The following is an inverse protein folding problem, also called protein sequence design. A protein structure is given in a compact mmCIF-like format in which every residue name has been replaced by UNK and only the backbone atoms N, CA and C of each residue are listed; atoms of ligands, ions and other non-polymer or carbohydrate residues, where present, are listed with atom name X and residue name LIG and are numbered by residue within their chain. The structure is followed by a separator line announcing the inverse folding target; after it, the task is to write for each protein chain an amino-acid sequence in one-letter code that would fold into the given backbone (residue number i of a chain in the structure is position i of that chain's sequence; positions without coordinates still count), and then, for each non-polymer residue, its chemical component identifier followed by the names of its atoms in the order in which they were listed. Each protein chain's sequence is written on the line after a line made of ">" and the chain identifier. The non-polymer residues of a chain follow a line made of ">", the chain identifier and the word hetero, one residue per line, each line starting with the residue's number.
data_IF_830482920340
#
_entry.id   IF_830482920340
#
_cell.length_a   1.000
_cell.length_b   1.000
_cell.length_c   1.000
_cell.angle_alpha   90.00
_cell.angle_beta   90.00
_cell.angle_gamma   90.00
#
_symmetry.space_group_name_H-M   'P 1'
#
loop_
_entity.id
_entity.type
_entity.pdbx_description
1 polymer ?
#
# COMPACT_ATOMS: atom_id res chain seq x y z
N UNK A 1 44.94 -25.39 40.97
CA UNK A 1 44.28 -25.20 39.68
C UNK A 1 43.07 -25.03 39.61
N UNK A 2 42.70 -23.57 39.38
CA UNK A 2 41.22 -22.63 39.50
C UNK A 2 41.03 -22.78 37.88
N UNK A 3 40.17 -23.52 37.61
CA UNK A 3 39.62 -23.25 36.08
C UNK A 3 38.01 -21.93 35.95
N UNK A 4 38.85 -20.91 35.80
CA UNK A 4 37.66 -19.58 35.16
C UNK A 4 36.88 -19.85 34.63
N UNK A 5 35.38 -20.44 34.43
CA UNK A 5 34.63 -20.18 33.46
C UNK A 5 34.25 -18.86 32.75
N UNK A 6 34.42 -18.44 31.89
CA UNK A 6 33.75 -17.43 31.57
C UNK A 6 32.39 -17.68 30.84
N UNK A 7 31.18 -17.33 31.52
CA UNK A 7 30.10 -17.13 30.65
C UNK A 7 29.69 -16.02 29.92
N UNK A 8 29.90 -16.32 28.62
CA UNK A 8 29.59 -15.13 27.69
C UNK A 8 27.64 -14.73 27.88
N UNK A 9 27.01 -14.22 28.32
CA UNK A 9 26.28 -13.71 28.26
C UNK A 9 25.96 -12.94 26.72
N UNK A 10 25.32 -13.83 25.71
CA UNK A 10 25.02 -12.82 24.44
C UNK A 10 23.93 -12.24 24.75
N UNK A 11 23.50 -11.22 24.92
CA UNK A 11 22.86 -10.29 24.97
C UNK A 11 22.43 -9.94 23.64
N UNK A 12 21.19 -10.72 23.17
CA UNK A 12 20.37 -10.93 21.90
C UNK A 12 19.85 -9.59 21.91
N UNK A 13 19.77 -8.35 21.50
CA UNK A 13 18.97 -7.28 21.82
C UNK A 13 17.72 -7.45 20.11
N UNK A 14 16.82 -8.01 20.43
CA UNK A 14 15.91 -8.04 19.18
C UNK A 14 15.09 -6.62 18.69
N UNK A 15 15.83 -5.91 17.83
CA UNK A 15 15.44 -4.78 17.33
C UNK A 15 14.03 -4.90 16.50
N UNK A 16 12.45 -4.90 17.36
CA UNK A 16 11.26 -4.85 17.14
C UNK A 16 11.59 -3.50 16.07
N UNK A 17 11.92 -4.24 14.87
CA UNK A 17 11.07 -2.83 13.89
C UNK A 17 9.90 -2.64 13.41
N UNK A 18 9.54 -1.71 14.01
CA UNK A 18 8.00 -0.98 13.66
C UNK A 18 7.63 -1.25 12.29
N UNK A 19 7.13 -2.00 11.96
CA UNK A 19 6.63 -2.38 10.42
C UNK A 19 5.16 -1.67 10.36
N UNK A 20 5.44 -0.32 10.55
CA UNK A 20 4.38 0.57 10.24
C UNK A 20 5.22 0.81 8.88
N UNK A 21 3.69 1.47 8.03
CA UNK A 21 3.63 1.96 6.75
C UNK A 21 4.10 3.01 6.65
N UNK A 22 5.68 4.33 6.21
CA UNK A 22 6.08 5.17 5.95
C UNK A 22 4.65 6.04 5.63
N UNK A 23 4.56 7.16 6.43
CA UNK A 23 3.74 8.56 6.24
C UNK A 23 3.24 9.01 4.73
N UNK A 24 2.21 9.09 4.59
CA UNK A 24 1.87 9.55 3.27
C UNK A 24 2.26 11.00 3.06
N UNK A 25 3.49 11.34 2.52
CA UNK A 25 4.04 12.99 2.02
C UNK A 25 4.04 13.00 1.13
N UNK A 26 4.96 14.35 0.49
CA UNK A 26 5.00 14.52 -0.54
C UNK A 26 6.18 13.49 -1.87
N UNK A 27 7.01 12.98 -1.35
CA UNK A 27 7.80 12.49 -1.42
C UNK A 27 6.99 10.75 -2.07
N UNK A 28 6.26 10.33 -1.51
CA UNK A 28 5.42 9.45 -1.63
C UNK A 28 4.54 9.53 -2.70
N UNK A 29 4.07 10.90 -2.32
CA UNK A 29 3.15 10.84 -3.74
C UNK A 29 3.76 10.93 -4.86
N UNK A 30 5.11 11.55 -4.88
CA UNK A 30 5.61 11.91 -6.11
C UNK A 30 5.93 10.03 -6.29
N UNK A 31 6.56 9.26 -5.72
CA UNK A 31 6.73 8.06 -6.02
C UNK A 31 6.16 7.01 -5.33
N UNK A 32 4.65 7.03 -5.48
CA UNK A 32 3.82 5.93 -5.44
C UNK A 32 4.71 4.20 -5.37
N UNK A 33 4.02 3.62 -4.55
CA UNK A 33 4.10 2.21 -4.78
C UNK A 33 3.26 1.95 -5.99
N UNK A 34 3.50 0.70 -6.85
CA UNK A 34 2.47 0.07 -8.06
C UNK A 34 1.39 0.13 -7.66
N UNK A 35 1.04 -0.33 -6.25
CA UNK A 35 -0.70 -0.36 -5.92
C UNK A 35 -1.12 0.41 -5.31
N UNK A 36 -0.67 1.80 -5.37
CA UNK A 36 -1.12 2.92 -4.76
C UNK A 36 -1.51 3.84 -5.53
N UNK A 37 -2.48 4.68 -4.98
CA UNK A 37 -3.20 5.94 -5.69
C UNK A 37 -3.69 7.36 -4.95
N UNK A 38 -2.40 7.80 -4.52
CA UNK A 38 -2.37 8.40 -3.41
C UNK A 38 -2.89 9.80 -3.56
N UNK A 39 -2.97 10.44 -4.80
CA UNK A 39 -3.51 11.33 -5.29
C UNK A 39 -4.68 11.34 -6.56
N UNK A 40 -5.32 12.52 -7.10
CA UNK A 40 -6.57 12.52 -7.90
C UNK A 40 -5.80 11.71 -8.99
N UNK A 41 -4.32 12.08 -9.37
CA UNK A 41 -3.92 11.86 -10.70
C UNK A 41 -3.09 10.58 -10.49
N UNK A 42 -2.85 10.08 -9.29
CA UNK A 42 -1.91 8.99 -8.84
C UNK A 42 -0.87 9.66 -8.37
N UNK A 43 -0.22 10.27 -9.28
CA UNK A 43 1.18 11.36 -9.02
C UNK A 43 0.78 12.62 -9.10
N UNK A 44 1.78 14.01 -8.71
CA UNK A 44 1.37 15.02 -9.30
C UNK A 44 1.50 15.79 -10.68
N UNK A 45 2.06 14.95 -11.57
CA UNK A 45 1.93 15.02 -12.49
C UNK A 45 0.59 14.70 -13.59
N UNK A 46 -0.37 14.07 -12.87
CA UNK A 46 -1.43 13.89 -13.13
C UNK A 46 -1.75 12.69 -14.11
N UNK A 47 -0.99 11.91 -14.55
CA UNK A 47 -0.88 10.81 -15.83
C UNK A 47 -1.96 9.78 -15.62
N UNK A 48 -2.59 9.92 -14.30
CA UNK A 48 -3.70 8.51 -14.06
C UNK A 48 -2.83 7.56 -14.78
N UNK A 49 -2.04 7.03 -15.05
CA UNK A 49 -1.52 5.91 -15.08
C UNK A 49 -0.76 4.97 -14.08
N UNK A 50 -1.83 3.78 -14.29
CA UNK A 50 -1.31 2.94 -13.45
C UNK A 50 0.27 1.73 -13.84
N UNK A 51 1.14 1.49 -13.36
CA UNK A 51 2.20 0.72 -14.13
C UNK A 51 1.78 -1.04 -13.62
N UNK A 52 0.58 -1.34 -12.78
CA UNK A 52 -0.43 -2.44 -12.84
C UNK A 52 -0.27 -3.44 -14.06
N UNK A 53 -0.07 -4.36 -14.19
CA UNK A 53 0.48 -5.15 -15.68
C UNK A 53 -0.27 -6.46 -15.37
N UNK A 54 -1.12 -6.82 -14.38
CA UNK A 54 -2.05 -8.21 -13.92
C UNK A 54 -3.20 -8.49 -15.17
N UNK A 55 -3.59 -7.23 -15.51
CA UNK A 55 -4.77 -6.77 -17.00
C UNK A 55 -4.11 -6.75 -17.96
N UNK A 56 -4.47 -7.38 -18.81
CA UNK A 56 -4.08 -7.28 -20.15
C UNK A 56 -5.12 -7.75 -21.10
N UNK A 57 -5.05 -7.41 -22.55
CA UNK A 57 -6.05 -7.55 -23.92
C UNK A 57 -6.01 -9.38 -23.87
N UNK A 58 -4.86 -9.55 -23.14
CA UNK A 58 -5.15 -11.24 -23.38
C UNK A 58 -6.16 -11.66 -22.15
N UNK A 59 -5.82 -11.52 -21.04
CA UNK A 59 -7.17 -11.55 -20.07
C UNK A 59 -8.28 -10.85 -19.48
N UNK A 60 -8.28 -9.63 -20.28
CA UNK A 60 -9.59 -8.82 -19.64
C UNK A 60 -11.16 -9.25 -19.95
N UNK A 61 -11.39 -10.17 -20.85
CA UNK A 61 -12.63 -10.86 -20.99
C UNK A 61 -12.82 -11.92 -19.76
N UNK A 62 -11.79 -12.28 -19.16
CA UNK A 62 -12.16 -13.03 -17.86
C UNK A 62 -12.01 -12.55 -16.60
N UNK A 63 -12.72 -10.85 -16.76
CA UNK A 63 -12.82 -10.12 -15.17
C UNK A 63 -14.49 -10.59 -15.10
N UNK A 64 -14.31 -10.73 -13.42
CA UNK A 64 -15.66 -10.70 -13.16
C UNK A 64 -15.49 -9.92 -11.70
N UNK A 65 -16.92 -9.90 -11.29
CA UNK A 65 -17.21 -8.85 -10.24
C UNK A 65 -16.21 -9.64 -8.57
N UNK A 66 -15.71 -8.78 -8.18
CA UNK A 66 -14.98 -9.22 -7.26
C UNK A 66 -15.47 -9.30 -6.03
N UNK A 67 -16.15 -7.80 -5.36
CA UNK A 67 -16.87 -7.24 -4.23
C UNK A 67 -17.70 -6.08 -4.93
N UNK A 68 -18.53 -5.82 -4.18
CA UNK A 68 -19.47 -4.15 -4.18
C UNK A 68 -20.04 -4.25 -2.72
N UNK A 69 -19.97 -2.43 -2.68
CA UNK A 69 -20.32 -2.20 -1.12
C UNK A 69 -21.60 -1.18 -1.76
N UNK A 70 -22.65 -1.45 -0.59
CA UNK A 70 -23.58 -0.38 -1.04
C UNK A 70 -23.40 1.10 -0.02
N UNK A 71 -23.14 2.00 -0.27
CA UNK A 71 -23.04 3.38 -0.27
C UNK A 71 -24.45 3.70 1.04
N UNK A 72 -25.16 3.69 0.89
CA UNK A 72 -26.15 3.91 1.66
C UNK A 72 -27.16 5.19 0.70
N UNK A 73 -26.94 5.41 -0.27
CA UNK A 73 -27.23 6.90 -1.05
C UNK A 73 -26.94 6.67 -2.28
N UNK A 74 -28.80 7.16 -3.06
CA UNK A 74 -29.01 7.60 -4.27
C UNK A 74 -28.02 8.64 -5.05
N UNK A 75 -27.42 8.82 -4.21
CA UNK A 75 -26.60 10.05 -5.18
C UNK A 75 -25.36 9.39 -5.52
N UNK A 76 -24.98 9.42 -6.83
CA UNK A 76 -23.83 9.09 -7.44
C UNK A 76 -22.46 9.61 -6.87
N UNK A 77 -21.85 8.54 -6.34
CA UNK A 77 -20.29 9.18 -5.83
C UNK A 77 -19.62 9.87 -7.30
N UNK A 78 -18.77 11.21 -7.02
CA UNK A 78 -17.76 11.78 -7.75
C UNK A 78 -16.87 11.85 -7.54
N UNK A 79 -16.75 11.19 -6.12
CA UNK A 79 -14.97 11.13 -6.16
C UNK A 79 -14.07 10.22 -6.79
N UNK A 80 -13.13 10.42 -6.95
CA UNK A 80 -11.86 9.78 -7.29
C UNK A 80 -11.13 9.13 -6.02
N UNK A 81 -11.35 7.92 -6.45
CA UNK A 81 -10.59 7.11 -5.02
C UNK A 81 -9.61 7.29 -4.83
N UNK A 82 -9.33 7.27 -4.01
CA UNK A 82 -7.36 6.80 -3.78
C UNK A 82 -7.09 5.85 -3.05
N UNK A 83 -6.52 5.11 -3.05
CA UNK A 83 -5.79 3.68 -2.41
C UNK A 83 -4.53 4.06 -1.79
N UNK A 84 -4.06 3.92 -0.63
CA UNK A 84 -3.17 3.80 0.65
C UNK A 84 -3.26 2.80 1.53
N UNK A 85 -2.02 1.77 0.90
CA UNK A 85 -1.44 0.58 2.11
C UNK A 85 -2.70 -0.59 2.11
N UNK A 86 -2.82 -0.30 0.44
CA UNK A 86 -4.31 -1.54 0.43
C UNK A 86 -5.42 -1.04 0.69
N UNK A 87 -6.14 -0.22 1.46
CA UNK A 87 -7.25 0.63 1.32
C UNK A 87 -7.51 1.37 0.80
N UNK A 88 -9.08 1.37 -0.15
CA UNK A 88 -9.24 2.49 -0.66
C UNK A 88 -10.64 3.13 0.07
N UNK A 89 -10.65 4.24 -0.33
CA UNK A 89 -10.75 5.66 -0.26
C UNK A 89 -11.69 6.43 -1.10
N UNK A 90 -13.18 6.88 -0.59
CA UNK A 90 -13.67 7.47 -1.50
C UNK A 90 -14.88 8.45 -0.64
N UNK A 91 -15.76 8.92 -1.02
CA UNK A 91 -16.80 10.13 -0.66
C UNK A 91 -17.78 9.92 -1.68
#
# INVERSE_FOLDING_TARGET
>A
MMRILFTALCATASLLAACGNPPVDAKRIENPAPGEWLSHGRTYDEQRYSPLAKISDANVGELGLAWSYATGTLRGLQASPIVVDGTLYTT
#
